data_IF_126109131493
#
_entry.id   IF_126109131493
#
_cell.length_a   1.000
_cell.length_b   1.000
_cell.length_c   1.000
_cell.angle_alpha   90.00
_cell.angle_beta   90.00
_cell.angle_gamma   90.00
#
_symmetry.space_group_name_H-M   'P 1'
#
loop_
_entity.id
_entity.type
_entity.pdbx_description
1 polymer ?
#
# COMPACT_ATOMS: atom_id res chain seq x y z
N UNK A 1 -10.92 -15.31 -3.84
CA UNK A 1 -10.44 -15.60 -3.03
C UNK A 1 -8.95 -15.78 -3.24
N UNK A 2 -8.53 -15.07 -3.29
CA UNK A 2 -7.05 -15.25 -3.97
C UNK A 2 -6.04 -14.64 -2.93
N UNK A 3 -5.90 -14.22 -2.12
CA UNK A 3 -5.32 -13.32 -0.60
C UNK A 3 -4.97 -14.11 0.42
N UNK A 4 -5.17 -15.62 0.47
CA UNK A 4 -5.36 -16.31 1.50
C UNK A 4 -5.35 -15.86 3.00
N UNK A 5 -6.00 -14.43 2.82
CA UNK A 5 -6.17 -14.14 4.38
C UNK A 5 -7.87 -13.98 4.56
N UNK A 6 -8.15 -14.52 5.80
CA UNK A 6 -9.55 -14.63 5.93
C UNK A 6 -10.56 -13.47 6.06
N UNK A 7 -11.71 -13.30 5.56
CA UNK A 7 -12.59 -12.22 5.43
C UNK A 7 -12.86 -11.07 6.79
N UNK A 8 -12.84 -11.77 7.46
CA UNK A 8 -12.75 -11.02 9.19
C UNK A 8 -11.36 -10.87 9.62
N UNK A 9 -10.67 -11.64 9.61
CA UNK A 9 -9.17 -10.69 10.08
C UNK A 9 -8.73 -9.63 8.71
N UNK A 10 -8.86 -9.24 7.82
CA UNK A 10 -8.63 -8.55 6.57
C UNK A 10 -9.60 -7.19 7.34
N UNK A 11 -11.01 -7.35 7.66
CA UNK A 11 -12.08 -6.43 7.98
C UNK A 11 -11.58 -5.54 9.09
N UNK A 12 -11.17 -6.60 10.03
CA UNK A 12 -10.15 -6.21 11.77
C UNK A 12 -9.33 -5.12 11.02
N UNK A 13 -8.09 -5.80 9.94
CA UNK A 13 -7.15 -5.17 10.11
C UNK A 13 -7.16 -3.70 9.41
N UNK A 14 -7.99 -3.84 8.41
CA UNK A 14 -8.44 -2.39 7.82
C UNK A 14 -9.36 -1.54 8.75
N UNK A 15 -9.85 -1.58 9.40
CA UNK A 15 -10.28 -1.35 10.41
C UNK A 15 -9.12 -0.42 11.21
N UNK A 16 -8.36 -1.38 12.12
CA UNK A 16 -7.45 -1.02 12.84
C UNK A 16 -6.58 -0.07 12.00
N UNK A 17 -6.54 0.19 10.73
CA UNK A 17 -5.51 1.06 9.24
C UNK A 17 -6.21 2.38 9.98
N UNK A 18 -7.99 1.96 9.42
CA UNK A 18 -8.46 3.52 9.28
C UNK A 18 -8.13 4.27 10.57
N UNK A 19 -8.88 3.43 11.74
CA UNK A 19 -8.32 3.93 13.01
C UNK A 19 -7.02 4.99 13.55
N UNK A 20 -6.16 4.26 13.08
CA UNK A 20 -4.86 4.73 13.16
C UNK A 20 -4.87 5.69 12.45
N UNK A 21 -5.70 6.42 11.08
CA UNK A 21 -5.14 7.32 9.96
C UNK A 21 -4.56 6.92 9.07
N UNK A 22 -3.74 5.85 9.12
CA UNK A 22 -3.18 5.16 8.01
C UNK A 22 -3.35 5.40 6.37
N UNK A 23 -5.05 4.55 6.32
CA UNK A 23 -6.02 4.51 5.13
C UNK A 23 -7.47 5.18 5.31
N UNK A 24 -7.79 5.48 4.38
CA UNK A 24 -9.12 5.75 4.52
C UNK A 24 -10.40 5.17 3.72
N UNK A 25 -10.92 4.63 3.52
CA UNK A 25 -12.00 4.01 3.13
C UNK A 25 -13.19 4.86 2.51
N UNK A 26 -13.28 4.77 1.36
CA UNK A 26 -14.56 5.47 0.48
C UNK A 26 -15.55 4.80 -0.28
N UNK A 27 -16.75 4.69 -0.17
CA UNK A 27 -17.50 3.90 -1.11
C UNK A 27 -17.36 4.13 -2.68
N UNK A 28 -17.52 3.29 -3.50
CA UNK A 28 -17.50 3.24 -4.91
C UNK A 28 -18.53 4.21 -5.29
N UNK A 29 -18.19 5.44 -6.41
CA UNK A 29 -19.51 5.72 -7.13
C UNK A 29 -20.57 5.01 -7.66
N UNK A 30 -19.91 3.73 -8.58
CA UNK A 30 -20.37 2.65 -8.94
C UNK A 30 -20.75 1.68 -8.46
N UNK A 31 -20.75 1.45 -7.00
CA UNK A 31 -21.34 0.12 -6.28
C UNK A 31 -21.10 0.75 -4.62
N UNK A 32 -22.47 1.01 -4.08
CA UNK A 32 -22.32 1.87 -2.71
C UNK A 32 -21.96 0.33 -1.65
N UNK A 33 -21.95 -0.73 -2.05
CA UNK A 33 -21.48 -2.38 -1.42
C UNK A 33 -20.05 -2.13 -1.39
N UNK A 34 -19.18 -1.51 -2.58
CA UNK A 34 -17.62 -1.73 -2.80
C UNK A 34 -17.33 -0.55 -1.69
N UNK A 35 -16.22 -0.92 -1.15
CA UNK A 35 -14.95 0.18 -0.36
C UNK A 35 -14.09 0.11 -1.15
N UNK A 36 -13.35 1.43 -1.39
CA UNK A 36 -11.88 1.52 -2.00
C UNK A 36 -11.00 2.22 -0.83
N UNK A 37 -9.96 1.89 -0.41
CA UNK A 37 -9.25 1.88 0.64
C UNK A 37 -7.97 2.67 -0.12
N UNK A 38 -7.57 3.86 0.40
CA UNK A 38 -6.51 5.08 0.27
C UNK A 38 -5.76 5.16 0.82
N UNK A 39 -4.04 5.03 1.22
CA UNK A 39 -3.25 5.87 1.91
C UNK A 39 -3.80 7.47 2.68
N UNK A 40 -3.47 7.32 3.59
CA UNK A 40 -3.45 9.28 4.10
C UNK A 40 -1.45 9.31 3.87
N UNK A 41 -1.91 10.65 3.51
CA UNK A 41 -0.11 11.61 4.41
C UNK A 41 0.46 10.77 5.05
N UNK A 42 -0.17 10.21 6.28
CA UNK A 42 0.85 9.60 7.36
C UNK A 42 0.86 8.12 6.64
N UNK A 43 0.14 7.96 5.92
CA UNK A 43 0.04 6.44 5.61
C UNK A 43 1.39 6.36 4.85
N UNK A 44 1.32 7.55 3.64
CA UNK A 44 2.47 7.72 2.67
C UNK A 44 3.72 8.21 3.01
N UNK A 45 4.09 8.64 4.60
CA UNK A 45 5.08 8.73 5.25
C UNK A 45 6.03 7.77 5.89
N UNK A 46 4.93 6.60 5.44
CA UNK A 46 5.35 5.11 5.83
C UNK A 46 6.50 4.65 4.75
N UNK A 47 6.16 4.98 3.64
CA UNK A 47 7.30 4.44 2.36
C UNK A 47 8.35 3.95 2.58
N UNK A 48 9.45 4.79 2.95
CA UNK A 48 10.56 4.64 3.11
C UNK A 48 10.92 3.30 4.37
N UNK A 49 10.29 3.23 5.28
CA UNK A 49 10.32 2.33 6.28
C UNK A 49 9.68 0.90 5.52
N UNK A 50 8.64 0.74 5.14
CA UNK A 50 8.19 -0.27 4.34
C UNK A 50 9.12 -1.12 3.08
N UNK A 51 10.13 -0.03 2.63
CA UNK A 51 11.03 -0.07 1.12
C UNK A 51 11.74 -0.55 2.17
N UNK A 52 12.56 -0.61 3.58
CA UNK A 52 13.48 -1.31 4.20
C UNK A 52 13.59 -2.37 4.86
N UNK A 53 12.41 -2.70 5.07
CA UNK A 53 11.49 -3.96 5.57
C UNK A 53 11.92 -4.57 4.02
N UNK A 54 10.88 -4.56 3.19
CA UNK A 54 10.58 -5.09 2.18
C UNK A 54 12.12 -5.92 1.49
N UNK A 55 13.15 -4.76 1.40
CA UNK A 55 14.54 -5.10 1.02
C UNK A 55 15.53 -6.09 1.53
N UNK A 56 15.31 -5.63 3.35
CA UNK A 56 15.47 -6.56 4.35
C UNK A 56 15.19 -7.81 3.85
N UNK A 57 14.03 -8.66 3.63
CA UNK A 57 13.32 -9.73 3.67
C UNK A 57 13.50 -10.47 2.20
N UNK A 58 13.48 -9.53 1.58
CA UNK A 58 14.38 -9.66 0.15
C UNK A 58 16.12 -10.69 0.04
N UNK A 59 16.58 -10.03 1.31
CA UNK A 59 17.85 -10.83 1.27
C UNK A 59 18.03 -11.89 1.75
N UNK A 60 17.02 -12.13 2.91
CA UNK A 60 16.93 -13.32 3.71
C UNK A 60 15.98 -14.37 3.13
N UNK A 61 14.90 -14.29 2.66
CA UNK A 61 14.08 -14.74 2.11
C UNK A 61 13.45 -15.07 0.73
N UNK A 62 12.87 -16.11 0.17
CA UNK A 62 12.41 -16.46 -1.24
C UNK A 62 11.04 -15.31 -1.26
N UNK A 63 10.94 -14.50 -2.24
CA UNK A 63 9.76 -13.54 -1.91
C UNK A 63 9.31 -13.97 -3.57
N UNK A 64 7.98 -13.83 -3.95
CA UNK A 64 6.86 -13.54 -5.19
C UNK A 64 6.80 -12.46 -5.52
N UNK A 65 8.00 -10.97 -5.23
CA UNK A 65 8.09 -9.76 -5.52
C UNK A 65 8.90 -9.70 -6.84
N UNK A 66 8.43 -8.78 -7.93
CA UNK A 66 8.69 -9.06 -9.04
C UNK A 66 10.69 -8.41 -8.91
N UNK A 67 11.34 -9.19 -9.90
CA UNK A 67 12.66 -8.56 -9.58
C UNK A 67 12.76 -7.27 -10.27
N UNK A 68 11.98 -6.31 -11.23
CA UNK A 68 11.99 -4.82 -11.67
C UNK A 68 11.84 -4.39 -10.25
N UNK A 69 10.88 -5.21 -9.67
CA UNK A 69 10.06 -3.99 -8.48
C UNK A 69 11.40 -4.17 -7.58
N UNK A 70 11.78 -4.73 -6.99
CA UNK A 70 12.76 -4.97 -6.50
C UNK A 70 14.32 -3.84 -6.38
N UNK A 71 14.67 -4.29 -7.36
CA UNK A 71 15.46 -3.13 -8.62
C UNK A 71 15.27 -1.98 -8.31
N UNK A 72 13.85 -1.60 -8.59
CA UNK A 72 13.26 -0.38 -8.56
C UNK A 72 13.26 0.58 -7.42
N UNK A 73 13.09 -0.07 -6.07
CA UNK A 73 13.10 0.13 -4.73
C UNK A 73 14.56 0.22 -4.42
N UNK A 74 15.81 -0.77 -4.55
CA UNK A 74 17.27 -0.14 -4.28
C UNK A 74 17.97 0.41 -5.36
N UNK A 75 17.90 0.85 -6.35
CA UNK A 75 18.59 1.80 -7.09
C UNK A 75 18.04 3.21 -7.71
N UNK A 76 16.51 3.41 -7.02
CA UNK A 76 15.69 4.65 -6.90
C UNK A 76 15.16 4.62 -6.12
N UNK A 77 15.13 4.19 -4.79
CA UNK A 77 14.68 4.47 -3.68
C UNK A 77 13.53 5.67 -3.67
N UNK A 78 14.20 6.88 -4.04
CA UNK A 78 13.33 8.51 -3.63
C UNK A 78 12.47 8.56 -5.05
N UNK A 79 13.15 8.16 -6.16
CA UNK A 79 11.44 8.12 -7.28
C UNK A 79 10.96 7.15 -7.37
N UNK A 80 11.22 6.34 -6.88
CA UNK A 80 10.02 5.03 -6.86
C UNK A 80 9.43 5.50 -5.06
N UNK A 81 9.51 6.66 -3.93
CA UNK A 81 8.34 6.90 -3.07
C UNK A 81 7.69 8.04 -3.65
N UNK A 82 8.96 8.86 -4.79
CA UNK A 82 7.57 9.94 -5.44
C UNK A 82 6.82 9.65 -6.66
N UNK A 83 7.31 8.69 -7.09
CA UNK A 83 6.41 8.22 -8.09
C UNK A 83 5.06 7.76 -7.37
N UNK A 84 4.78 6.69 -6.29
CA UNK A 84 4.10 6.30 -5.30
C UNK A 84 2.88 7.90 -4.69
N UNK A 85 3.78 8.46 -3.98
CA UNK A 85 3.32 9.94 -3.52
C UNK A 85 2.12 10.48 -4.61
N UNK A 86 2.87 10.57 -6.14
CA UNK A 86 2.19 11.17 -6.90
C UNK A 86 0.53 10.13 -7.61
N UNK A 87 0.93 9.42 -7.70
CA UNK A 87 -0.11 8.49 -7.63
C UNK A 87 -1.23 8.56 -6.64
N UNK A 88 -0.74 8.81 -5.66
CA UNK A 88 -2.12 9.18 -4.54
C UNK A 88 -2.28 10.60 -4.06
N UNK A 89 -1.40 11.39 -4.55
CA UNK A 89 -1.98 12.96 -4.37
C UNK A 89 -2.39 13.41 -5.63
N UNK A 90 -2.35 12.43 -6.88
CA UNK A 90 -3.16 13.58 -8.05
C UNK A 90 -4.85 13.04 -7.83
N UNK A 91 -5.60 14.41 -7.97
CA UNK A 91 -7.06 14.11 -7.73
C UNK A 91 -7.38 12.89 -8.73
N UNK A 92 -8.14 11.83 -8.15
CA UNK A 92 -8.51 10.84 -9.13
C UNK A 92 -9.76 12.29 -9.88
N UNK A 93 -8.86 11.94 -11.41
CA UNK A 93 -10.48 12.37 -12.35
C UNK A 93 -11.52 11.77 -11.98
N UNK A 94 -12.75 12.85 -12.29
CA UNK A 94 -13.91 12.02 -11.59
C UNK A 94 -14.73 11.73 -13.45
#
# INVERSE_FOLDING_TARGET
SGEGIATNILADRLQLLQDQGIIVGQRSPDDARVITYQPTEKGLELLPTLIEIILWVVKYEKTAAPAKLITRMSQDREGFIREIRQRFSAPKAR
#
